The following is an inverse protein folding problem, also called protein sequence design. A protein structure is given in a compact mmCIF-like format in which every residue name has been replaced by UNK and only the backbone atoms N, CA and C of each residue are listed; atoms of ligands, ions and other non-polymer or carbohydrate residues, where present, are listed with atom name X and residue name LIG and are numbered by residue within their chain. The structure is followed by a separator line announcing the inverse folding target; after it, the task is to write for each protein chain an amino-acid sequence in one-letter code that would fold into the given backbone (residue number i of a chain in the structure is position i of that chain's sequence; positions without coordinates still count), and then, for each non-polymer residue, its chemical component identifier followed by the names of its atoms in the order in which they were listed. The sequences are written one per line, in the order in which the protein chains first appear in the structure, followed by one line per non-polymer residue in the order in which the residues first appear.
data_IF_607433816743
#
_entry.id   IF_607433816743
#
_cell.length_a   1.000
_cell.length_b   1.000
_cell.length_c   1.000
_cell.angle_alpha   90.00
_cell.angle_beta   90.00
_cell.angle_gamma   90.00
#
_symmetry.space_group_name_H-M   'P 1'
#
loop_
_entity.id
_entity.type
_entity.pdbx_description
1 polymer ?
#
# COMPACT_ATOMS: atom_id res chain seq x y z
N UNK A 1 -9.78 -97.64 -21.38
CA UNK A 1 -9.90 -98.65 -19.68
C UNK A 1 -9.33 -97.34 -18.99
N UNK A 2 -9.60 -97.22 -17.97
CA UNK A 2 -9.53 -96.36 -16.70
C UNK A 2 -8.63 -95.37 -16.47
N UNK A 3 -9.44 -94.25 -15.97
CA UNK A 3 -9.54 -93.52 -14.78
C UNK A 3 -7.82 -93.33 -13.61
N UNK A 4 -7.79 -91.44 -13.65
CA UNK A 4 -7.46 -90.77 -12.56
C UNK A 4 -6.28 -90.94 -12.01
N UNK A 5 -5.66 -89.42 -11.46
CA UNK A 5 -5.52 -88.90 -10.34
C UNK A 5 -4.75 -87.32 -10.65
N UNK A 6 -5.25 -86.43 -9.93
CA UNK A 6 -3.90 -85.55 -9.15
C UNK A 6 -4.13 -84.26 -9.81
N UNK A 7 -4.97 -83.36 -8.50
CA UNK A 7 -4.67 -81.75 -8.98
C UNK A 7 -3.59 -81.49 -8.07
N UNK A 8 -2.41 -80.55 -8.50
CA UNK A 8 -1.94 -79.63 -8.13
C UNK A 8 -1.19 -78.47 -9.45
N UNK A 9 -0.98 -76.83 -9.43
CA UNK A 9 -0.21 -76.53 -10.12
C UNK A 9 0.11 -75.27 -9.07
N UNK A 10 1.08 -74.96 -8.79
CA UNK A 10 1.06 -74.05 -7.72
C UNK A 10 0.92 -72.05 -8.31
N UNK A 11 1.16 -71.33 -7.25
CA UNK A 11 0.62 -70.20 -7.83
C UNK A 11 1.04 -69.39 -8.84
N UNK A 12 0.68 -68.07 -9.59
CA UNK A 12 0.93 -66.97 -9.91
C UNK A 12 1.08 -66.04 -8.99
N UNK A 13 1.97 -65.47 -8.23
CA UNK A 13 2.26 -64.40 -7.89
C UNK A 13 1.63 -63.47 -8.23
N UNK A 14 0.33 -62.81 -7.78
CA UNK A 14 -0.03 -61.59 -7.75
C UNK A 14 0.35 -60.58 -7.01
N UNK A 15 1.22 -59.55 -7.16
CA UNK A 15 1.42 -58.50 -6.76
C UNK A 15 0.97 -57.40 -5.76
N UNK A 16 0.55 -57.79 -4.49
CA UNK A 16 -0.11 -57.01 -3.77
C UNK A 16 -0.32 -55.42 -4.17
N UNK A 17 -1.49 -54.82 -3.91
CA UNK A 17 -2.07 -53.65 -4.29
C UNK A 17 -1.78 -52.92 -2.92
N UNK A 18 -0.13 -52.81 -2.97
CA UNK A 18 -0.08 -51.32 -1.95
C UNK A 18 -1.57 -50.49 -1.57
N UNK A 19 -1.60 -50.18 -1.01
CA UNK A 19 -2.79 -48.94 -0.04
C UNK A 19 -1.45 -47.76 0.04
N UNK A 20 -1.17 -47.22 -1.16
CA UNK A 20 -0.88 -46.30 -0.46
C UNK A 20 -1.71 -44.67 0.57
N UNK A 21 -1.62 -45.74 1.84
CA UNK A 21 -1.85 -44.36 3.13
C UNK A 21 -1.20 -43.23 2.71
N UNK A 22 -1.96 -42.45 1.85
CA UNK A 22 -1.61 -40.95 2.16
C UNK A 22 -1.66 -40.84 3.44
N UNK A 23 -0.57 -40.11 4.05
CA UNK A 23 0.23 -39.58 4.93
C UNK A 23 -0.34 -37.87 4.43
N UNK A 24 -1.28 -37.53 5.53
CA UNK A 24 -1.50 -36.15 4.97
C UNK A 24 -0.28 -35.52 6.02
N UNK A 25 0.31 -35.19 4.98
CA UNK A 25 1.85 -33.88 5.10
C UNK A 25 1.10 -32.49 5.82
N UNK A 26 1.31 -32.39 6.68
CA UNK A 26 0.84 -30.86 7.41
C UNK A 26 0.33 -30.19 6.09
N UNK A 27 -0.91 -29.90 5.47
CA UNK A 27 -1.06 -29.51 4.30
C UNK A 27 -1.26 -27.82 4.24
N UNK A 28 0.34 -27.24 4.16
CA UNK A 28 0.26 -25.67 4.07
C UNK A 28 0.78 -25.27 2.97
N UNK A 29 1.43 -24.65 2.42
CA UNK A 29 2.60 -24.19 1.57
C UNK A 29 3.95 -24.11 2.21
N UNK A 30 4.88 -24.38 1.53
CA UNK A 30 6.31 -24.01 2.44
C UNK A 30 6.45 -22.71 3.47
N UNK A 31 6.76 -22.58 4.21
CA UNK A 31 7.09 -21.85 5.01
C UNK A 31 7.52 -20.70 4.80
N UNK A 32 8.41 -21.09 3.43
CA UNK A 32 9.30 -19.45 2.79
C UNK A 32 8.27 -18.81 1.55
N UNK A 33 7.25 -19.31 1.83
CA UNK A 33 6.03 -18.71 0.64
C UNK A 33 5.01 -18.18 1.51
N UNK A 34 4.84 -18.33 3.02
CA UNK A 34 4.01 -17.31 3.90
C UNK A 34 3.89 -16.02 3.92
N UNK A 35 3.26 -15.37 2.71
CA UNK A 35 2.80 -14.49 2.42
C UNK A 35 1.30 -14.03 2.45
N UNK A 36 1.13 -13.00 2.92
CA UNK A 36 -0.37 -12.59 3.07
C UNK A 36 -1.25 -12.27 1.38
N UNK A 37 -0.20 -11.84 0.69
CA UNK A 37 -0.51 -11.99 -0.93
C UNK A 37 -0.64 -13.23 -2.05
N UNK A 38 0.26 -13.74 -1.17
CA UNK A 38 -0.43 -15.32 -1.77
C UNK A 38 -1.28 -16.54 -1.08
N UNK A 39 -1.45 -16.58 -0.02
CA UNK A 39 -2.15 -17.54 1.00
C UNK A 39 -3.66 -16.48 1.26
N UNK A 40 -3.98 -15.57 1.25
CA UNK A 40 -5.13 -14.92 1.80
C UNK A 40 -5.95 -14.49 0.23
N UNK A 41 -7.09 -15.01 -0.10
CA UNK A 41 -7.20 -14.45 -0.53
C UNK A 41 -8.09 -13.36 -1.16
N UNK A 42 -8.45 -12.74 0.36
CA UNK A 42 -8.97 -11.28 0.32
C UNK A 42 -7.75 -10.43 -0.11
N UNK A 43 -6.82 -10.24 0.25
CA UNK A 43 -5.57 -9.78 0.03
C UNK A 43 -5.09 -10.43 -1.21
N UNK A 44 -5.40 -11.34 -1.92
CA UNK A 44 -5.71 -11.38 -3.18
C UNK A 44 -5.98 -10.83 -4.26
N UNK A 45 -7.36 -10.79 -3.53
CA UNK A 45 -8.58 -9.97 -4.67
C UNK A 45 -8.08 -8.78 -4.38
N UNK A 46 -8.09 -8.29 -3.50
CA UNK A 46 -7.27 -6.50 -3.31
C UNK A 46 -6.13 -6.03 -4.08
N UNK A 47 -5.07 -7.47 -3.92
CA UNK A 47 -4.02 -6.78 -5.18
C UNK A 47 -4.56 -6.92 -6.43
N UNK A 48 -5.45 -7.87 -6.80
CA UNK A 48 -6.01 -8.09 -8.40
C UNK A 48 -6.41 -6.69 -9.06
N UNK A 49 -7.17 -5.52 -7.90
CA UNK A 49 -7.92 -4.69 -8.04
C UNK A 49 -6.73 -3.39 -7.68
N UNK A 50 -5.27 -3.55 -7.54
CA UNK A 50 -4.37 -2.38 -7.38
C UNK A 50 -3.63 -2.63 -7.90
N UNK A 51 -2.94 -1.32 -8.36
CA UNK A 51 -1.68 -1.55 -9.09
C UNK A 51 -0.24 -1.69 -7.91
N UNK A 52 0.29 -2.60 -8.02
CA UNK A 52 1.05 -3.13 -7.07
C UNK A 52 2.41 -3.53 -7.75
N UNK A 53 3.49 -2.94 -7.39
CA UNK A 53 4.84 -3.27 -7.80
C UNK A 53 5.60 -4.21 -6.36
N UNK A 54 5.76 -5.69 -6.51
CA UNK A 54 6.29 -6.22 -5.99
C UNK A 54 7.65 -6.01 -6.34
N UNK A 55 8.58 -4.97 -5.39
CA UNK A 55 9.92 -5.00 -5.55
C UNK A 55 10.54 -6.62 -4.79
N UNK A 56 11.09 -7.41 -5.30
CA UNK A 56 12.05 -8.69 -4.88
C UNK A 56 13.51 -8.36 -4.41
N UNK A 57 13.78 -8.57 -3.41
CA UNK A 57 15.03 -8.02 -2.13
C UNK A 57 15.65 -8.98 -1.71
N UNK A 58 16.90 -8.86 -2.27
CA UNK A 58 17.59 -10.32 -1.59
C UNK A 58 19.22 -11.08 -2.21
N UNK A 59 19.50 -11.51 -1.65
CA UNK A 59 20.78 -11.91 -2.19
C UNK A 59 20.92 -12.79 -2.99
N UNK A 60 21.78 -13.57 -4.32
CA UNK A 60 21.71 -14.24 -5.39
C UNK A 60 21.24 -15.25 -4.69
N UNK A 61 20.61 -16.94 -5.15
CA UNK A 61 20.34 -17.54 -4.45
C UNK A 61 19.20 -17.65 -3.49
N UNK A 62 18.74 -16.43 -2.74
CA UNK A 62 18.21 -16.78 -1.71
C UNK A 62 16.81 -16.92 -2.04
N UNK A 63 16.06 -17.60 -2.80
CA UNK A 63 14.75 -17.53 -3.17
C UNK A 63 13.57 -16.32 -3.57
N UNK A 64 14.29 -15.30 -4.51
CA UNK A 64 13.55 -14.42 -4.98
C UNK A 64 12.79 -15.16 -6.73
N UNK A 65 13.40 -15.68 -7.16
CA UNK A 65 12.51 -16.04 -8.38
C UNK A 65 11.60 -17.01 -8.39
N UNK A 66 12.14 -18.28 -7.22
CA UNK A 66 10.96 -18.48 -6.66
C UNK A 66 9.76 -18.08 -6.27
N UNK A 67 9.64 -17.14 -5.75
CA UNK A 67 8.64 -16.12 -5.05
C UNK A 67 7.71 -15.45 -6.11
N UNK A 68 9.00 -15.13 -7.00
CA UNK A 68 8.64 -14.41 -8.15
C UNK A 68 7.44 -15.28 -9.25
N UNK A 69 7.77 -16.63 -9.31
CA UNK A 69 7.14 -17.59 -10.08
C UNK A 69 5.85 -17.78 -8.97
N UNK A 70 5.86 -18.07 -8.19
CA UNK A 70 4.91 -18.01 -7.02
C UNK A 70 3.70 -16.86 -7.55
N UNK A 71 4.05 -15.77 -7.00
CA UNK A 71 3.22 -14.52 -7.27
C UNK A 71 2.59 -15.04 -8.93
N UNK A 72 3.41 -15.22 -9.75
CA UNK A 72 2.57 -14.98 -11.48
C UNK A 72 1.85 -16.06 -11.24
N UNK A 73 2.16 -17.48 -10.83
CA UNK A 73 0.78 -18.84 -10.64
C UNK A 73 -0.20 -18.16 -9.80
N UNK A 74 -0.36 -17.31 -8.98
CA UNK A 74 -1.67 -16.81 -8.04
C UNK A 74 -2.00 -16.05 -8.68
N UNK A 75 -1.62 -14.98 -9.55
CA UNK A 75 -2.46 -13.82 -10.32
C UNK A 75 -2.75 -14.43 -11.73
N UNK A 76 -2.13 -15.27 -12.26
CA UNK A 76 -2.66 -15.25 -13.69
C UNK A 76 -1.74 -14.37 -14.89
N UNK A 77 -2.93 -14.17 -15.31
CA UNK A 77 -2.58 -13.14 -16.95
C UNK A 77 -3.16 -11.95 -16.08
N UNK A 78 -2.90 -11.87 -14.72
CA UNK A 78 -2.99 -10.03 -14.17
C UNK A 78 -1.50 -10.33 -13.65
N UNK A 79 -0.82 -10.61 -13.65
CA UNK A 79 0.53 -10.66 -13.02
C UNK A 79 1.56 -10.71 -14.05
N UNK A 80 2.88 -10.07 -14.04
CA UNK A 80 4.33 -9.87 -15.07
C UNK A 80 5.40 -9.65 -13.83
N UNK A 81 6.52 -10.43 -14.75
CA UNK A 81 7.57 -10.37 -13.79
C UNK A 81 8.49 -9.87 -14.80
N UNK A 82 9.22 -9.01 -14.37
CA UNK A 82 10.93 -8.25 -15.09
C UNK A 82 11.71 -8.77 -14.08
N UNK A 83 12.62 -9.58 -14.53
CA UNK A 83 14.02 -10.44 -14.31
C UNK A 83 14.91 -9.35 -14.41
N UNK A 84 15.62 -9.18 -14.06
CA UNK A 84 17.20 -8.81 -14.46
C UNK A 84 18.09 -9.81 -14.78
N UNK A 85 17.62 -11.48 -14.45
CA UNK A 85 18.03 -12.59 -15.36
C UNK A 85 17.97 -12.32 -16.67
N UNK A 86 16.58 -12.22 -17.12
CA UNK A 86 16.15 -12.39 -18.11
C UNK A 86 17.37 -11.26 -19.54
N UNK A 87 17.65 -10.57 -18.89
CA UNK A 87 18.47 -9.46 -19.37
C UNK A 87 19.87 -9.43 -19.27
N UNK A 88 20.49 -10.70 -18.52
CA UNK A 88 21.71 -11.01 -18.56
C UNK A 88 22.57 -10.24 -17.83
N UNK A 89 21.87 -9.55 -17.01
CA UNK A 89 22.41 -8.28 -15.62
C UNK A 89 22.68 -9.72 -14.28
N UNK A 90 24.08 -9.47 -14.44
CA UNK A 90 24.71 -10.25 -13.19
C UNK A 90 24.49 -9.14 -11.85
N UNK A 91 24.22 -10.17 -10.86
CA UNK A 91 24.09 -9.52 -9.39
C UNK A 91 26.18 -8.43 -9.06
N UNK A 92 25.88 -7.46 -8.68
CA UNK A 92 26.63 -6.85 -8.66
C UNK A 92 26.63 -4.96 -8.64
N UNK A 93 28.18 -4.27 -9.21
CA UNK A 93 27.55 -3.02 -9.72
C UNK A 93 26.71 -2.74 -10.66
N UNK A 94 26.27 -1.86 -10.52
CA UNK A 94 24.76 -1.64 -11.65
C UNK A 94 25.52 -0.82 -12.63
N UNK A 95 26.74 0.01 -12.88
CA UNK A 95 27.79 0.80 -13.81
C UNK A 95 27.97 -0.49 -14.99
N UNK A 96 28.33 -1.21 -14.21
CA UNK A 96 28.54 -2.59 -15.77
C UNK A 96 27.43 -2.84 -16.78
N UNK A 97 25.98 -2.41 -16.52
CA UNK A 97 24.97 -2.45 -17.72
C UNK A 97 24.48 -1.70 -17.63
N UNK A 98 24.83 -0.42 -18.10
CA UNK A 98 23.56 0.67 -18.48
C UNK A 98 22.72 0.27 -19.14
N UNK A 99 22.79 -0.32 -20.50
CA UNK A 99 22.14 -0.72 -21.51
C UNK A 99 21.14 -1.70 -21.57
N UNK A 100 21.31 -2.55 -20.79
CA UNK A 100 20.64 -3.41 -19.88
C UNK A 100 19.51 -3.40 -18.94
N UNK A 101 19.90 -2.33 -18.07
CA UNK A 101 18.88 -1.70 -17.38
C UNK A 101 17.84 -0.98 -17.73
N UNK A 102 18.79 -0.13 -18.83
CA UNK A 102 17.77 0.71 -19.90
C UNK A 102 16.32 -0.40 -20.70
N UNK A 103 16.83 -1.03 -20.88
CA UNK A 103 15.92 -1.60 -21.49
C UNK A 103 14.92 -2.61 -20.27
N UNK A 104 15.32 -2.93 -19.16
CA UNK A 104 14.46 -3.55 -18.40
C UNK A 104 13.70 -2.33 -17.75
N UNK A 105 14.05 -0.85 -17.56
CA UNK A 105 13.27 0.26 -17.40
C UNK A 105 12.00 0.57 -18.09
N UNK A 106 12.66 0.10 -19.60
CA UNK A 106 11.73 0.71 -20.44
C UNK A 106 10.64 -0.48 -20.73
N UNK A 107 10.60 -1.54 -20.43
CA UNK A 107 9.65 -3.03 -20.26
C UNK A 107 8.93 -2.36 -18.99
N UNK A 108 9.59 -2.61 -18.00
CA UNK A 108 8.78 -2.20 -16.44
C UNK A 108 7.98 -0.81 -16.52
N UNK A 109 8.53 -0.21 -17.36
CA UNK A 109 7.76 1.50 -17.55
C UNK A 109 6.62 1.03 -18.62
N UNK A 110 6.59 0.22 -19.68
CA UNK A 110 6.04 -0.42 -20.29
C UNK A 110 4.56 -1.20 -19.80
N UNK A 111 4.70 -1.91 -18.69
CA UNK A 111 3.67 -2.35 -18.35
C UNK A 111 3.62 -1.78 -17.23
N UNK A 112 4.25 -0.31 -16.61
CA UNK A 112 3.33 0.29 -15.35
C UNK A 112 2.21 1.03 -16.04
N UNK A 113 2.55 1.44 -17.47
CA UNK A 113 1.44 2.46 -18.69
C UNK A 113 0.14 1.42 -19.13
N UNK A 114 0.30 0.11 -19.22
CA UNK A 114 -0.71 -0.44 -19.64
C UNK A 114 -1.19 -0.90 -18.24
N UNK A 115 -0.81 -0.31 -17.16
CA UNK A 115 -1.63 -0.44 -15.78
C UNK A 115 -2.03 -1.97 -15.05
N UNK A 116 -1.06 -2.82 -15.48
CA UNK A 116 -1.09 -4.38 -15.20
C UNK A 116 -1.34 -4.70 -13.22
N UNK A 117 -2.03 -5.00 -12.57
CA UNK A 117 -2.46 -5.11 -11.63
C UNK A 117 -0.81 -5.26 -11.05
N UNK A 118 -0.38 -6.72 -10.51
CA UNK A 118 0.75 -7.04 -10.29
C UNK A 118 1.84 -6.89 -11.34
N UNK A 119 2.73 -6.20 -10.78
CA UNK A 119 4.47 -6.18 -11.36
C UNK A 119 5.35 -7.09 -10.61
N UNK A 120 5.76 -7.85 -10.74
CA UNK A 120 6.93 -8.10 -10.21
C UNK A 120 8.58 -7.66 -10.48
N UNK A 121 8.95 -7.41 -9.91
CA UNK A 121 10.80 -6.94 -10.00
C UNK A 121 11.45 -7.64 -9.50
N UNK A 122 11.97 -8.60 -10.25
CA UNK A 122 13.30 -9.50 -9.71
C UNK A 122 14.96 -9.02 -9.97
N UNK A 123 15.48 -8.16 -9.40
CA UNK A 123 16.75 -7.76 -8.75
C UNK A 123 17.27 -8.38 -7.82
N UNK A 124 18.28 -7.74 -7.73
CA UNK A 124 19.31 -8.25 -5.48
C UNK A 124 18.69 -6.87 -5.04
N UNK A 125 18.61 -5.75 -5.71
CA UNK A 125 17.86 -4.25 -4.94
C UNK A 125 18.83 -4.26 -3.80
N UNK A 126 20.50 -4.24 -4.01
CA UNK A 126 20.82 -3.95 -2.84
C UNK A 126 21.43 -2.36 -3.09
N UNK A 127 21.26 -1.57 -3.95
CA UNK A 127 22.07 -0.38 -4.59
C UNK A 127 20.84 0.82 -4.00
N UNK A 128 20.91 1.60 -3.52
CA UNK A 128 19.94 2.89 -2.57
C UNK A 128 19.63 3.54 -3.98
N UNK A 129 20.29 4.38 -4.80
CA UNK A 129 19.60 4.88 -6.15
C UNK A 129 18.61 4.25 -7.15
N UNK A 130 19.51 2.73 -6.65
CA UNK A 130 18.52 1.96 -7.75
C UNK A 130 17.02 1.62 -7.30
N UNK A 131 17.25 1.58 -5.78
CA UNK A 131 15.32 1.56 -5.26
C UNK A 131 14.66 2.94 -5.48
N UNK A 132 15.37 3.84 -5.37
CA UNK A 132 14.79 5.44 -5.51
C UNK A 132 14.19 5.83 -6.60
N UNK A 133 14.96 5.24 -7.70
CA UNK A 133 14.35 5.19 -9.17
C UNK A 133 13.37 4.45 -8.94
N UNK A 134 13.13 3.26 -9.21
CA UNK A 134 12.29 2.87 -8.94
C UNK A 134 10.92 2.91 -8.46
N UNK A 135 10.75 3.46 -6.77
CA UNK A 135 9.88 4.30 -6.58
C UNK A 135 9.27 5.37 -7.25
N UNK A 136 10.39 6.47 -7.68
CA UNK A 136 9.62 7.34 -8.90
C UNK A 136 8.97 6.74 -9.98
N UNK A 137 9.53 5.97 -10.75
CA UNK A 137 8.78 5.11 -11.74
C UNK A 137 7.05 4.57 -10.96
N UNK A 138 7.23 3.70 -9.96
CA UNK A 138 6.12 3.80 -8.93
C UNK A 138 5.04 4.69 -8.63
N UNK A 139 5.67 6.07 -8.38
CA UNK A 139 4.74 6.86 -7.67
C UNK A 139 4.27 7.68 -9.14
N UNK A 140 4.83 7.60 -10.20
CA UNK A 140 4.78 8.33 -11.72
C UNK A 140 3.33 7.40 -12.14
N UNK A 141 3.39 6.10 -12.32
CA UNK A 141 2.57 5.30 -12.55
C UNK A 141 1.13 5.09 -11.68
N UNK A 142 1.24 5.59 -10.47
CA UNK A 142 0.06 5.54 -9.25
C UNK A 142 0.32 3.73 -8.68
N UNK A 143 1.77 3.20 -8.95
CA UNK A 143 1.89 1.89 -8.22
C UNK A 143 2.00 1.88 -6.72
N UNK A 144 1.28 1.26 -6.06
CA UNK A 144 1.76 0.62 -4.64
C UNK A 144 2.69 -0.10 -4.62
N UNK A 145 4.00 0.01 -3.63
CA UNK A 145 4.77 -0.54 -3.79
C UNK A 145 4.93 -1.52 -2.45
N UNK A 146 5.37 -2.81 -2.27
CA UNK A 146 5.47 -4.12 -1.61
C UNK A 146 7.04 -4.08 -1.87
N UNK A 147 7.61 -4.17 -0.70
CA UNK A 147 9.39 -4.88 -0.73
C UNK A 147 8.97 -6.67 0.02
N UNK A 148 9.18 -7.19 -1.37
CA UNK A 148 9.27 -8.86 -0.69
C UNK A 148 10.34 -9.17 -0.39
N UNK A 149 11.11 -9.64 0.54
CA UNK A 149 12.28 -10.54 1.01
C UNK A 149 12.04 -12.18 1.10
N UNK A 150 12.83 -12.67 0.47
CA UNK A 150 12.53 -14.05 0.68
C UNK A 150 12.55 -14.51 2.29
N UNK A 151 11.97 -15.36 2.40
CA UNK A 151 11.72 -16.15 3.74
C UNK A 151 12.54 -17.36 3.94
N UNK A 152 13.46 -17.79 3.45
CA UNK A 152 14.21 -18.82 3.12
C UNK A 152 15.14 -18.93 4.39
N UNK A 153 15.11 -19.81 5.21
CA UNK A 153 16.61 -19.90 6.39
C UNK A 153 18.00 -19.50 5.85
N UNK A 154 18.23 -20.07 4.78
CA UNK A 154 19.16 -19.65 4.29
C UNK A 154 19.72 -18.45 3.54
N UNK A 155 18.46 -17.32 3.58
CA UNK A 155 18.42 -15.88 3.04
C UNK A 155 19.77 -15.19 3.19
N UNK A 156 20.41 -15.41 4.05
CA UNK A 156 21.65 -14.65 4.44
C UNK A 156 22.88 -15.10 4.29
N UNK A 157 22.89 -16.82 4.15
CA UNK A 157 23.51 -17.46 4.43
C UNK A 157 24.69 -17.50 3.18
N UNK A 158 25.60 -17.13 3.01
CA UNK A 158 26.38 -16.75 1.89
C UNK A 158 27.35 -18.12 1.00
N UNK A 159 27.66 -19.31 2.25
CA UNK A 159 27.89 -20.30 1.70
C UNK A 159 26.75 -21.29 1.11
N UNK A 160 25.69 -21.21 1.51
CA UNK A 160 24.34 -21.76 1.09
C UNK A 160 24.07 -21.05 -0.31
N UNK A 161 24.06 -19.83 -0.10
CA UNK A 161 23.41 -19.04 -1.42
C UNK A 161 24.88 -19.06 -2.95
N UNK A 162 25.73 -19.81 -2.54
CA UNK A 162 26.97 -19.94 -3.25
C UNK A 162 26.21 -21.19 -4.42
N UNK A 163 25.71 -22.19 -3.58
CA UNK A 163 25.46 -23.57 -3.97
C UNK A 163 24.22 -23.21 -4.84
N UNK A 164 23.73 -22.26 -4.42
CA UNK A 164 21.82 -22.10 -5.14
C UNK A 164 22.07 -21.00 -6.31
N UNK A 165 22.72 -20.22 -6.24
CA UNK A 165 22.82 -19.27 -7.60
C UNK A 165 23.04 -19.54 -8.59
N UNK A 166 22.39 -19.67 -9.32
CA UNK A 166 23.07 -19.76 -11.29
C UNK A 166 24.16 -18.76 -11.37
N UNK A 167 24.28 -17.60 -10.72
CA UNK A 167 25.42 -17.20 -11.14
C UNK A 167 26.89 -17.70 -10.20
N UNK A 168 26.90 -18.17 -9.68
CA UNK A 168 28.01 -19.24 -8.53
C UNK A 168 28.73 -18.22 -8.42
N UNK A 169 28.49 -16.82 -7.86
CA UNK A 169 29.25 -15.97 -7.05
C UNK A 169 30.26 -16.16 -5.94
N UNK A 170 31.62 -16.00 -6.02
CA UNK A 170 32.06 -16.29 -4.41
C UNK A 170 31.35 -16.18 -3.34
N UNK A 171 31.90 -16.46 -2.35
CA UNK A 171 31.21 -16.27 -0.81
C UNK A 171 31.67 -14.70 -0.56
N UNK A 172 32.70 -14.21 -0.80
CA UNK A 172 33.45 -12.68 -0.81
C UNK A 172 32.37 -11.89 -1.48
N UNK A 173 32.24 -12.21 -2.75
CA UNK A 173 31.51 -11.25 -3.46
C UNK A 173 29.85 -11.35 -2.91
N UNK A 174 29.48 -12.34 -1.93
CA UNK A 174 28.07 -12.39 -1.37
C UNK A 174 28.10 -11.60 -0.39
N UNK A 175 29.07 -11.97 0.19
CA UNK A 175 29.71 -10.98 1.82
C UNK A 175 29.42 -9.11 1.29
N UNK A 176 29.87 -8.77 0.23
CA UNK A 176 30.28 -7.29 -0.17
C UNK A 176 28.73 -7.20 -0.08
N UNK A 177 27.74 -7.94 -1.03
CA UNK A 177 26.16 -7.53 -0.92
C UNK A 177 25.26 -7.37 -0.17
N UNK A 178 25.62 -8.26 1.41
CA UNK A 178 24.97 -9.02 2.22
C UNK A 178 24.85 -7.40 3.13
N UNK A 179 25.37 -6.32 3.40
CA UNK A 179 25.10 -5.64 4.25
C UNK A 179 24.12 -4.47 3.68
N UNK A 180 24.30 -4.12 2.65
CA UNK A 180 22.88 -3.25 1.78
C UNK A 180 21.57 -3.88 2.15
N UNK A 181 21.70 -4.99 2.35
CA UNK A 181 20.02 -6.01 2.02
C UNK A 181 20.19 -6.58 3.68
N UNK A 182 20.45 -6.38 4.35
CA UNK A 182 20.56 -6.50 5.96
C UNK A 182 19.61 -5.85 6.85
N UNK A 183 19.66 -4.43 6.19
CA UNK A 183 19.44 -3.27 6.83
C UNK A 183 17.74 -3.63 5.88
N UNK A 184 16.89 -3.23 6.71
CA UNK A 184 15.35 -2.82 6.37
C UNK A 184 15.80 -1.23 5.87
N UNK A 185 14.80 -1.31 4.59
CA UNK A 185 14.22 0.32 4.18
C UNK A 185 12.70 0.42 4.39
N UNK A 186 12.99 1.81 5.21
CA UNK A 186 11.85 2.08 5.98
C UNK A 186 10.83 3.01 4.87
N UNK A 187 9.62 3.07 4.60
CA UNK A 187 9.03 4.36 4.29
C UNK A 187 9.51 5.57 4.50
N UNK A 188 9.02 6.59 3.72
CA UNK A 188 8.44 7.55 4.27
C UNK A 188 7.24 7.61 5.02
N UNK A 189 6.06 7.04 4.99
CA UNK A 189 5.33 6.26 5.94
C UNK A 189 4.90 4.99 5.44
N UNK A 190 4.35 4.59 6.76
CA UNK A 190 3.31 3.42 6.94
C UNK A 190 1.71 3.34 6.44
N UNK A 191 0.99 3.03 5.70
CA UNK A 191 -0.70 2.85 6.07
C UNK A 191 -1.01 2.13 5.09
N UNK A 192 -2.52 2.22 5.77
CA UNK A 192 -3.07 1.26 4.54
C UNK A 192 -3.46 2.19 3.25
N UNK A 193 -3.57 1.58 1.92
CA UNK A 193 -3.73 2.37 0.60
C UNK A 193 -4.61 2.11 -0.14
N UNK A 194 -5.92 2.58 -0.12
CA UNK A 194 -6.71 1.99 -0.95
C UNK A 194 -7.03 1.35 -1.97
N UNK A 195 -7.55 0.35 -2.21
CA UNK A 195 -7.89 -0.28 -3.56
C UNK A 195 -8.32 1.00 -4.42
N UNK A 196 -8.09 0.56 -5.69
CA UNK A 196 -8.43 1.64 -6.89
C UNK A 196 -9.85 1.75 -6.93
N UNK A 197 -10.91 1.08 -6.88
CA UNK A 197 -12.46 0.90 -6.58
C UNK A 197 -12.57 1.53 -5.10
N UNK A 198 -12.31 1.16 -4.08
CA UNK A 198 -12.88 1.76 -2.93
C UNK A 198 -12.10 3.19 -2.79
N UNK A 199 -10.61 3.77 -3.09
CA UNK A 199 -10.39 5.11 -3.43
C UNK A 199 -11.42 5.85 -4.33
N UNK A 200 -11.84 5.52 -5.88
CA UNK A 200 -12.92 6.01 -6.23
C UNK A 200 -13.83 6.14 -5.71
N UNK A 201 -14.49 5.10 -4.79
CA UNK A 201 -15.88 5.36 -4.34
C UNK A 201 -15.82 6.15 -3.27
N UNK A 202 -14.75 5.99 -2.53
CA UNK A 202 -14.54 7.12 -1.32
C UNK A 202 -14.48 8.57 -1.93
N UNK A 203 -13.60 8.68 -3.04
CA UNK A 203 -13.57 10.15 -3.92
C UNK A 203 -14.93 10.44 -4.09
N UNK A 204 -15.66 10.32 -4.51
CA UNK A 204 -17.08 10.09 -4.81
C UNK A 204 -18.00 10.58 -4.30
N UNK A 205 -17.88 10.15 -2.70
CA UNK A 205 -18.67 10.38 -1.53
C UNK A 205 -18.39 11.72 -1.12
N UNK A 206 -17.09 12.33 -0.90
CA UNK A 206 -16.31 12.88 -0.65
C UNK A 206 -16.68 14.07 -1.48
N UNK A 207 -16.60 13.97 -3.36
CA UNK A 207 -16.74 15.31 -3.65
C UNK A 207 -18.83 15.57 -3.58
N UNK A 208 -19.54 14.37 -3.62
CA UNK A 208 -20.90 14.43 -3.46
C UNK A 208 -21.32 15.33 -2.14
N UNK A 209 -20.50 15.21 -0.86
CA UNK A 209 -20.39 15.77 -0.01
C UNK A 209 -20.17 17.51 -0.13
N UNK A 210 -18.53 17.72 -0.42
CA UNK A 210 -18.29 19.31 -0.78
C UNK A 210 -19.43 19.76 -1.46
N UNK A 211 -20.05 19.55 -2.97
CA UNK A 211 -20.85 19.85 -3.60
C UNK A 211 -22.13 20.18 -2.79
N UNK A 212 -22.79 18.99 -1.70
CA UNK A 212 -24.17 19.36 -1.04
C UNK A 212 -23.61 20.69 0.21
N UNK A 213 -22.74 20.46 0.49
CA UNK A 213 -22.28 21.34 1.70
C UNK A 213 -22.15 22.87 1.34
N UNK A 214 -21.50 23.00 0.17
CA UNK A 214 -21.39 24.36 -0.29
C UNK A 214 -22.59 25.29 -0.86
N UNK A 215 -23.87 24.17 -1.25
CA UNK A 215 -25.20 24.92 -1.10
C UNK A 215 -26.32 24.53 0.11
N UNK A 216 -25.78 24.48 1.06
CA UNK A 216 -26.29 24.22 2.60
C UNK A 216 -26.07 25.52 3.04
N UNK A 217 -28.00 26.18 3.39
CA UNK A 217 -28.16 27.48 3.84
C UNK A 217 -27.45 28.00 5.36
N UNK A 218 -26.91 26.80 6.02
CA UNK A 218 -26.32 27.15 6.99
C UNK A 218 -24.81 27.11 7.20
N UNK A 219 -24.13 26.59 6.02
CA UNK A 219 -22.71 26.84 5.67
C UNK A 219 -22.43 27.76 5.09
N UNK A 220 -23.46 28.77 3.99
CA UNK A 220 -23.01 29.72 3.48
C UNK A 220 -23.26 31.01 4.57
N UNK A 221 -23.79 30.75 5.86
CA UNK A 221 -23.82 31.68 6.76
C UNK A 221 -22.14 31.70 7.57
N UNK A 222 -21.70 30.29 7.60
CA UNK A 222 -19.92 30.53 7.50
C UNK A 222 -19.08 30.44 6.53
N UNK A 223 -19.46 30.94 5.87
CA UNK A 223 -18.62 30.81 4.53
C UNK A 223 -17.25 32.27 4.69
N UNK A 224 -17.45 33.06 5.56
CA UNK A 224 -16.54 33.86 6.04
C UNK A 224 -15.25 33.12 6.44
N UNK A 225 -15.29 32.48 6.97
CA UNK A 225 -14.41 30.87 7.29
C UNK A 225 -13.56 30.23 6.33
N UNK A 226 -13.78 29.81 5.10
CA UNK A 226 -13.11 29.64 3.67
C UNK A 226 -12.99 31.08 3.45
N UNK A 227 -13.12 31.58 3.20
CA UNK A 227 -12.68 32.89 2.00
C UNK A 227 -12.62 34.14 2.76
N UNK A 228 -11.03 34.60 2.53
CA UNK A 228 -10.86 35.88 2.88
C UNK A 228 -10.94 37.48 2.05
N UNK A 229 -11.52 38.39 2.40
CA UNK A 229 -11.79 39.72 1.70
C UNK A 229 -13.04 39.83 0.82
N UNK A 230 -12.97 40.46 -0.21
CA UNK A 230 -13.81 40.82 -1.12
C UNK A 230 -14.34 40.22 -1.70
N UNK A 231 -13.87 38.77 -1.83
CA UNK A 231 -14.46 37.52 -2.83
C UNK A 231 -15.97 37.69 -2.93
N UNK A 232 -17.27 37.72 -3.80
CA UNK A 232 -18.48 37.15 -4.03
C UNK A 232 -18.88 36.07 -2.76
N UNK A 233 -19.29 36.59 -1.88
CA UNK A 233 -20.26 36.04 -0.57
C UNK A 233 -20.57 34.74 -1.08
N UNK A 234 -21.29 34.77 -1.78
CA UNK A 234 -22.86 34.21 -2.55
C UNK A 234 -22.27 32.63 -2.81
N UNK A 235 -21.33 32.29 -3.22
CA UNK A 235 -21.19 31.17 -3.48
C UNK A 235 -19.24 30.53 -3.78
N UNK A 236 -19.22 29.32 -2.52
CA UNK A 236 -17.83 28.70 -2.74
C UNK A 236 -17.91 27.58 -3.91
N UNK A 237 -16.80 27.33 -4.51
CA UNK A 237 -16.64 26.01 -5.11
C UNK A 237 -15.50 25.26 -4.14
N UNK A 238 -15.69 24.53 -3.34
CA UNK A 238 -15.44 24.09 -1.73
C UNK A 238 -15.08 22.69 -2.74
N UNK A 239 -14.75 21.96 -3.59
CA UNK A 239 -13.82 21.17 -4.65
C UNK A 239 -12.74 21.85 -5.63
N UNK A 240 -12.88 23.04 -5.90
CA UNK A 240 -11.70 24.25 -6.54
C UNK A 240 -10.91 24.52 -4.99
N UNK A 241 -11.68 24.61 -3.62
CA UNK A 241 -11.01 25.31 -2.86
C UNK A 241 -9.65 24.28 -2.01
N UNK A 242 -10.25 23.20 -2.05
CA UNK A 242 -9.41 22.07 -1.61
C UNK A 242 -8.42 21.36 -2.82
N UNK A 243 -7.67 22.26 -3.48
CA UNK A 243 -7.01 22.19 -4.85
C UNK A 243 -5.93 20.78 -4.71
N UNK A 244 -5.38 21.34 -3.19
CA UNK A 244 -4.37 19.70 -2.88
C UNK A 244 -5.00 18.78 -2.57
N UNK A 245 -5.07 17.89 -3.94
CA UNK A 245 -5.65 16.14 -3.98
C UNK A 245 -4.61 15.26 -3.92
N UNK A 246 -4.88 14.40 -3.15
CA UNK A 246 -3.33 13.62 -2.59
C UNK A 246 -3.34 12.77 -4.33
N UNK A 247 -2.50 12.60 -4.90
CA UNK A 247 -1.42 12.00 -5.82
C UNK A 247 -1.93 10.23 -5.72
N UNK A 248 -3.11 9.87 -6.83
CA UNK A 248 -2.86 8.57 -6.69
C UNK A 248 -3.84 8.09 -5.92
N UNK A 249 -3.98 6.71 -5.39
CA UNK A 249 -5.31 6.24 -4.59
C UNK A 249 -4.75 6.91 -2.93
N UNK A 250 -5.62 7.09 -2.28
CA UNK A 250 -6.12 7.49 -0.86
C UNK A 250 -5.71 6.42 0.12
N UNK A 251 -5.53 6.65 0.86
CA UNK A 251 -4.63 5.49 2.02
C UNK A 251 -5.07 6.81 4.03
N UNK A 252 -4.79 5.54 4.26
CA UNK A 252 -4.68 5.97 5.68
C UNK A 252 -3.49 5.96 6.72
N UNK A 253 -2.69 7.01 6.63
CA UNK A 253 -1.29 7.19 7.27
C UNK A 253 -1.53 6.35 8.95
N UNK A 254 -0.52 5.14 9.08
CA UNK A 254 -0.28 4.81 10.70
C UNK A 254 1.14 5.76 11.07
N UNK A 255 2.50 5.18 10.63
CA UNK A 255 3.64 6.04 11.31
C UNK A 255 3.72 6.56 10.06
N UNK A 256 4.40 7.85 10.31
CA UNK A 256 5.33 8.35 9.50
C UNK A 256 6.99 8.10 10.13
N UNK A 257 7.94 7.95 9.17
CA UNK A 257 8.93 7.64 9.35
C UNK A 257 10.26 8.32 8.85
N UNK A 258 9.79 8.99 7.90
CA UNK A 258 11.02 9.91 7.22
C UNK A 258 12.08 8.91 6.75
N UNK A 259 11.83 8.02 6.46
CA UNK A 259 13.00 6.76 6.03
C UNK A 259 13.90 5.97 6.78
N UNK A 260 13.24 6.34 8.05
CA UNK A 260 14.25 6.02 9.44
C UNK A 260 14.39 7.27 10.58
N UNK A 261 14.20 8.01 9.60
CA UNK A 261 14.65 9.68 10.26
C UNK A 261 13.56 10.16 11.41
N UNK A 262 12.48 9.74 11.20
CA UNK A 262 11.52 10.16 12.37
C UNK A 262 11.87 9.34 13.57
N UNK A 263 11.63 9.66 15.13
CA UNK A 263 11.60 9.30 16.05
C UNK A 263 10.69 8.04 16.24
N UNK A 264 10.83 6.79 16.45
CA UNK A 264 10.40 5.85 16.66
C UNK A 264 9.75 4.96 15.65
N UNK A 265 10.37 5.51 14.41
CA UNK A 265 10.40 4.78 13.13
C UNK A 265 10.66 3.21 13.08
N UNK A 266 12.34 2.80 13.42
CA UNK A 266 12.52 1.48 13.55
C UNK A 266 11.96 0.42 14.30
N UNK A 267 11.54 1.17 16.11
CA UNK A 267 11.07 0.40 16.84
C UNK A 267 9.67 0.15 16.12
N UNK A 268 8.73 1.24 15.66
CA UNK A 268 7.65 0.80 14.55
C UNK A 268 7.71 -0.26 13.82
N UNK A 269 8.48 -0.32 13.01
CA UNK A 269 8.66 -1.37 11.23
C UNK A 269 9.12 -2.26 12.64
N UNK A 270 9.75 -2.79 13.40
CA UNK A 270 10.59 -3.89 14.42
C UNK A 270 8.96 -4.44 14.92
N UNK A 271 7.76 -4.04 15.05
CA UNK A 271 6.84 -4.89 15.53
C UNK A 271 6.52 -6.05 14.92
N UNK A 272 5.91 -6.94 15.94
CA UNK A 272 5.92 -8.17 14.93
C UNK A 272 4.94 -8.02 14.21
N UNK A 273 3.51 -7.03 14.65
CA UNK A 273 2.39 -7.28 14.39
C UNK A 273 2.32 -6.24 13.06
N UNK A 274 3.40 -5.31 12.66
CA UNK A 274 3.56 -4.56 11.80
C UNK A 274 4.51 -5.68 10.66
N UNK A 275 5.48 -6.28 11.00
CA UNK A 275 5.67 -7.62 9.79
C UNK A 275 4.85 -8.46 9.75
N UNK A 276 3.98 -8.25 10.41
CA UNK A 276 2.79 -10.03 10.15
C UNK A 276 1.64 -9.46 9.30
N UNK A 277 1.75 -7.97 9.42
CA UNK A 277 0.33 -7.29 8.51
C UNK A 277 0.49 -6.75 7.62
N UNK A 278 1.88 -6.79 7.15
CA UNK A 278 2.64 -6.11 6.21
C UNK A 278 2.22 -6.78 4.35
N UNK A 279 1.68 -6.23 3.91
CA UNK A 279 1.33 -6.47 2.50
C UNK A 279 -0.06 -7.55 2.75
N UNK A 280 -0.80 -7.15 3.46
CA UNK A 280 -2.20 -7.91 3.78
C UNK A 280 -3.22 -7.15 3.78
N UNK A 281 -4.51 -7.33 3.43
CA UNK A 281 -6.17 -6.70 3.20
C UNK A 281 -6.40 -6.28 4.73
N UNK A 282 -7.06 -5.41 4.22
CA UNK A 282 -7.95 -4.31 5.47
C UNK A 282 -9.23 -3.95 4.92
N UNK A 283 -10.37 -4.01 6.17
CA UNK A 283 -11.68 -3.40 5.49
C UNK A 283 -11.66 -2.51 6.60
N UNK A 284 -11.34 -0.96 6.36
CA UNK A 284 -11.74 0.14 6.72
C UNK A 284 -12.97 0.49 7.06
N UNK A 285 -13.27 0.80 8.43
CA UNK A 285 -14.39 1.42 8.30
C UNK A 285 -14.71 3.17 8.54
N UNK A 286 -15.41 4.02 7.18
CA UNK A 286 -16.06 5.42 6.93
C UNK A 286 -16.81 5.61 7.87
N UNK A 287 -16.72 6.55 9.15
CA UNK A 287 -18.15 6.54 9.86
C UNK A 287 -18.35 8.26 9.34
N UNK A 288 -18.03 9.09 9.22
CA UNK A 288 -17.86 10.37 8.49
C UNK A 288 -17.02 11.43 7.99
N UNK A 289 -17.44 12.08 6.89
CA UNK A 289 -16.51 13.00 6.17
C UNK A 289 -16.81 14.25 7.09
N UNK A 290 -15.38 14.72 7.04
CA UNK A 290 -15.61 16.72 7.62
C UNK A 290 -14.90 17.44 6.83
N UNK A 291 -14.87 18.70 7.11
CA UNK A 291 -14.38 19.84 6.62
C UNK A 291 -13.91 20.67 6.89
N UNK A 292 -13.00 21.62 7.63
CA UNK A 292 -12.28 22.61 7.90
C UNK A 292 -11.90 23.79 6.84
N UNK A 293 -11.71 24.84 7.46
CA UNK A 293 -10.83 25.76 6.58
C UNK A 293 -9.71 25.51 5.63
N UNK A 294 -9.21 24.43 6.32
CA UNK A 294 -8.05 23.88 6.16
C UNK A 294 -7.39 22.29 5.09
N UNK A 295 -8.91 22.35 5.51
CA UNK A 295 -8.48 20.40 5.19
C UNK A 295 -10.02 19.51 5.00
N UNK A 296 -10.30 18.95 3.82
CA UNK A 296 -11.55 17.83 4.12
C UNK A 296 -10.64 16.38 3.87
N UNK A 297 -11.43 15.77 4.69
CA UNK A 297 -11.33 14.51 5.21
C UNK A 297 -12.27 13.65 5.80
N UNK A 298 -11.79 12.53 5.92
CA UNK A 298 -13.00 11.18 6.44
C UNK A 298 -12.73 10.48 7.60
N UNK A 299 -13.02 10.68 8.61
CA UNK A 299 -12.92 9.82 9.72
C UNK A 299 -13.07 8.34 9.20
N UNK A 300 -12.09 7.75 10.32
CA UNK A 300 -11.73 5.83 10.13
C UNK A 300 -11.85 5.74 11.59
N UNK A 301 -12.93 4.29 11.53
CA UNK A 301 -13.18 3.61 12.90
C UNK A 301 -11.93 2.19 12.76
N UNK A 302 -11.09 2.55 13.82
CA UNK A 302 -10.24 1.62 13.61
C UNK A 302 -10.81 0.47 14.46
N UNK A 303 -10.85 -0.80 13.74
CA UNK A 303 -10.96 -2.35 14.40
C UNK A 303 -10.52 -2.51 15.36
N UNK A 304 -10.40 -3.91 16.18
CA UNK A 304 -9.61 -4.73 17.35
C UNK A 304 -8.25 -5.09 15.88
N UNK A 305 -8.64 -5.14 15.06
CA UNK A 305 -7.60 -5.78 13.81
C UNK A 305 -6.54 -4.62 13.56
N UNK A 306 -7.03 -2.93 13.29
CA UNK A 306 -6.21 -2.37 12.97
C UNK A 306 -5.64 -1.39 14.03
N UNK A 307 -6.31 -1.43 15.24
CA UNK A 307 -5.34 -0.82 16.39
C UNK A 307 -4.27 -0.89 17.10
N UNK A 308 -3.89 -2.51 17.02
CA UNK A 308 -2.64 -2.67 17.16
C UNK A 308 -1.99 -2.36 16.15
N UNK A 309 -1.71 -1.91 14.90
CA UNK A 309 -0.67 -1.38 13.84
C UNK A 309 -0.79 -0.11 14.19
N UNK A 310 -1.92 1.02 15.23
CA UNK A 310 -2.09 2.46 15.41
C UNK A 310 -0.92 2.83 16.24
N UNK A 311 0.24 3.59 16.11
CA UNK A 311 0.77 4.41 17.01
C UNK A 311 0.31 4.77 18.40
N UNK A 312 1.25 4.32 19.32
CA UNK A 312 0.46 5.58 20.50
C UNK A 312 0.92 6.46 21.14
N UNK A 313 1.35 7.20 19.83
CA UNK A 313 2.00 8.79 20.80
C UNK A 313 0.80 9.76 19.73
N UNK A 314 0.30 9.14 18.52
CA UNK A 314 -0.32 10.13 17.44
C UNK A 314 -1.87 10.97 18.04
N UNK A 315 -2.12 10.36 18.77
CA UNK A 315 -3.88 11.04 19.08
C UNK A 315 -3.98 11.77 20.30
N UNK A 316 -2.89 12.73 20.00
CA UNK A 316 -2.69 14.28 21.03
C UNK A 316 -2.71 15.46 20.56
N UNK A 317 -3.40 16.17 20.73
CA UNK A 317 -3.24 17.84 20.15
C UNK A 317 -2.07 18.38 21.26
N UNK A 318 -1.62 18.58 22.39
CA UNK A 318 -0.96 18.81 23.32
C UNK A 318 -0.13 17.13 23.82
N UNK A 319 0.98 17.55 24.20
CA UNK A 319 1.84 16.29 25.41
C UNK A 319 0.67 16.29 26.21
N UNK A 320 -0.48 16.62 26.86
CA UNK A 320 -1.05 17.03 28.24
C UNK A 320 -2.16 16.67 27.87
N UNK A 321 -3.12 16.58 26.49
CA UNK A 321 -4.34 16.46 26.14
C UNK A 321 -4.19 15.44 25.28
N UNK A 322 -4.37 13.78 25.55
CA UNK A 322 -4.77 12.63 24.99
C UNK A 322 -6.11 12.21 24.90
N UNK A 323 -5.93 12.00 23.62
CA UNK A 323 -7.81 11.20 23.56
C UNK A 323 -7.69 10.06 23.28
N UNK A 324 -8.73 9.59 23.08
CA UNK A 324 -9.05 7.89 22.69
C UNK A 324 -7.86 6.99 21.64
N UNK A 325 -7.29 6.22 21.61
CA UNK A 325 -6.31 5.64 20.76
C UNK A 325 -7.34 5.24 19.28
N UNK A 326 -6.61 5.76 17.93
CA UNK A 326 -7.64 5.94 16.66
C UNK A 326 -7.94 6.85 16.41
N UNK A 327 -8.20 7.84 17.63
CA UNK A 327 -9.34 9.32 17.27
C UNK A 327 -8.75 10.11 16.04
N UNK A 328 -7.33 9.91 15.61
CA UNK A 328 -6.18 10.26 14.52
C UNK A 328 -6.34 9.88 13.31
N UNK A 329 -7.34 8.47 12.87
CA UNK A 329 -7.28 7.59 12.08
C UNK A 329 -8.29 8.52 11.12
N UNK A 330 -7.69 8.92 9.31
CA UNK A 330 -8.63 9.23 8.59
C UNK A 330 -8.28 9.10 7.35
N UNK A 331 -8.86 9.73 5.95
CA UNK A 331 -8.22 9.29 4.72
C UNK A 331 -8.37 11.13 4.38
N UNK A 332 -7.66 11.63 4.00
CA UNK A 332 -7.32 12.81 3.38
C UNK A 332 -8.27 13.42 1.92
N UNK A 333 -8.98 13.86 1.74
CA UNK A 333 -9.73 14.31 0.50
C UNK A 333 -9.05 15.35 -0.29
N UNK A 334 -8.92 16.61 0.61
CA UNK A 334 -8.15 17.42 -0.20
C UNK A 334 -7.83 18.35 1.29
N UNK A 335 -6.34 19.08 0.41
CA UNK A 335 -5.64 20.17 1.16
C UNK A 335 -6.21 22.01 0.77
N UNK A 336 -6.48 22.95 1.45
CA UNK A 336 -6.52 24.04 1.15
C UNK A 336 -4.96 24.90 0.52
N UNK A 337 -4.91 25.72 -0.30
CA UNK A 337 -3.62 26.47 -0.54
C UNK A 337 -2.43 26.38 0.54
N UNK A 338 -1.44 25.64 0.31
CA UNK A 338 -0.03 26.15 1.31
C UNK A 338 -0.62 25.09 2.79
N UNK A 339 -1.41 24.96 2.46
CA UNK A 339 -1.73 23.21 4.00
C UNK A 339 -1.16 22.35 3.28
N UNK A 340 -0.62 21.97 4.11
CA UNK A 340 0.22 20.27 4.35
C UNK A 340 -0.97 19.08 4.84
N UNK A 341 -0.89 17.83 4.09
CA UNK A 341 -1.89 16.52 4.42
C UNK A 341 -2.05 16.24 5.80
N UNK A 342 -0.95 16.32 6.59
CA UNK A 342 -0.60 15.97 8.00
C UNK A 342 -1.62 17.00 8.89
N UNK A 343 -1.88 18.30 8.75
CA UNK A 343 -3.07 18.80 9.07
C UNK A 343 -4.35 18.13 9.25
N UNK A 344 -4.69 17.32 8.50
CA UNK A 344 -6.01 16.86 8.43
C UNK A 344 -6.66 15.95 9.60
N UNK A 345 -5.35 15.33 10.08
CA UNK A 345 -5.56 14.68 11.18
C UNK A 345 -5.60 15.43 12.59
N UNK A 346 -4.83 16.43 12.42
CA UNK A 346 -4.40 17.72 13.51
C UNK A 346 -6.55 17.84 13.87
N UNK A 347 -6.77 18.65 12.98
CA UNK A 347 -8.26 19.25 12.22
C UNK A 347 -8.95 17.90 13.36
N UNK A 348 -8.82 16.72 12.47
CA UNK A 348 -10.01 15.65 13.50
C UNK A 348 -10.12 15.65 14.21
N UNK A 349 -8.38 15.79 15.33
CA UNK A 349 -8.50 15.77 16.82
C UNK A 349 -9.03 16.70 17.33
N UNK A 350 -9.09 17.71 16.91
CA UNK A 350 -10.13 18.89 17.75
C UNK A 350 -11.46 18.88 17.44
N UNK A 351 -12.04 18.38 16.12
CA UNK A 351 -13.55 17.96 16.49
C UNK A 351 -13.90 16.86 17.07
N UNK A 352 -12.78 16.10 17.68
CA UNK A 352 -12.83 14.91 18.17
C UNK A 352 -13.03 15.25 19.41
N UNK A 353 -11.87 16.06 20.13
CA UNK A 353 -11.86 17.13 21.39
C UNK A 353 -13.35 17.67 21.54
N UNK A 354 -13.75 18.31 21.07
CA UNK A 354 -15.10 19.65 21.00
C UNK A 354 -16.01 18.46 21.31
N UNK A 355 -15.97 17.21 20.39
CA UNK A 355 -17.33 15.99 21.07
C UNK A 355 -16.99 16.08 22.44
N UNK A 356 -16.00 15.46 22.51
CA UNK A 356 -15.63 15.69 24.31
C UNK A 356 -16.33 16.45 25.35
N UNK A 357 -15.26 17.56 25.22
CA UNK A 357 -15.89 18.41 25.94
C UNK A 357 -15.88 20.24 25.48
N UNK A 358 -15.99 20.33 24.28
CA UNK A 358 -16.54 21.29 23.83
C UNK A 358 -17.68 21.95 23.88
N UNK A 359 -17.83 23.14 23.16
CA UNK A 359 -19.70 23.57 23.39
C UNK A 359 -20.22 22.13 22.51
N UNK A 360 -21.36 22.34 22.45
CA UNK A 360 -22.44 21.30 21.96
C UNK A 360 -22.30 21.54 20.51
N UNK A 361 -22.29 20.62 19.38
CA UNK A 361 -22.13 20.79 17.82
C UNK A 361 -23.79 20.82 17.62
N UNK A 362 -24.31 21.60 16.75
CA UNK A 362 -25.45 21.62 16.52
C UNK A 362 -25.87 21.31 15.17
N UNK A 363 -26.57 19.85 15.56
CA UNK A 363 -27.20 19.32 14.23
C UNK A 363 -27.48 19.98 13.07
N UNK A 364 -27.58 20.42 12.28
CA UNK A 364 -28.39 21.58 11.04
C UNK A 364 -29.19 21.20 9.85
N UNK A 365 -29.37 19.74 10.00
CA UNK A 365 -29.83 19.33 8.81
C UNK A 365 -29.69 17.70 8.55
N UNK A 366 -30.13 17.13 7.20
CA UNK A 366 -29.59 15.87 6.35
C UNK A 366 -28.62 16.05 5.33
N UNK A 367 -27.83 16.09 4.37
CA UNK A 367 -27.44 15.68 3.66
C UNK A 367 -27.50 14.34 2.96
N UNK A 368 -27.78 14.26 1.83
CA UNK A 368 -28.09 12.48 1.20
C UNK A 368 -27.44 11.37 1.83
N UNK A 369 -26.26 11.54 2.24
CA UNK A 369 -25.74 10.68 2.83
C UNK A 369 -25.53 10.08 4.51
N UNK A 370 -26.10 11.53 5.07
CA UNK A 370 -26.21 11.38 6.45
C UNK A 370 -26.48 12.65 6.93
N UNK A 371 -26.79 12.53 8.31
CA UNK A 371 -26.64 14.11 9.53
C UNK A 371 -25.29 15.13 9.24
N UNK A 372 -25.64 16.36 8.92
CA UNK A 372 -24.94 17.48 9.02
C UNK A 372 -24.69 17.69 10.23
N UNK A 373 -23.63 18.15 10.60
CA UNK A 373 -23.24 18.50 12.50
C UNK A 373 -22.11 19.96 11.94
N UNK A 374 -22.68 20.99 12.69
CA UNK A 374 -21.70 22.23 13.20
C UNK A 374 -21.12 21.95 13.81
N UNK A 375 -19.89 22.42 14.22
CA UNK A 375 -18.90 22.55 15.23
C UNK A 375 -18.28 24.19 15.32
N UNK A 376 -19.32 24.95 14.22
CA UNK A 376 -18.75 26.30 14.57
C UNK A 376 -17.08 26.51 14.00
N UNK A 377 -16.82 27.83 13.36
CA UNK A 377 -15.70 28.47 13.37
C UNK A 377 -14.79 27.80 11.74
N UNK A 378 -16.61 27.60 10.80
CA UNK A 378 -15.86 26.82 10.26
C UNK A 378 -15.72 24.88 9.56
N UNK A 379 -15.71 24.66 10.75
CA UNK A 379 -16.04 22.91 10.86
C UNK A 379 -17.17 22.26 11.02
N UNK A 380 -17.26 21.82 9.59
CA UNK A 380 -18.71 20.44 8.95
C UNK A 380 -18.10 18.57 9.57
N UNK A 381 -19.14 18.22 9.37
CA UNK A 381 -18.84 16.64 9.95
C UNK A 381 -20.22 16.05 9.31
N UNK A 382 -20.16 15.03 8.36
CA UNK A 382 -21.28 14.81 8.03
C UNK A 382 -21.10 12.97 8.24
N UNK A 383 -22.29 12.83 9.06
CA UNK A 383 -22.06 11.96 9.67
C UNK A 383 -22.82 10.92 8.73
N UNK A 384 -22.11 9.69 8.88
CA UNK A 384 -23.00 8.92 7.69
C UNK A 384 -23.77 8.05 8.04
N UNK A 385 -24.93 7.77 7.88
CA UNK A 385 -25.95 7.15 8.37
C UNK A 385 -25.80 5.68 7.74
N UNK A 386 -24.93 5.27 6.73
CA UNK A 386 -24.52 3.99 6.32
C UNK A 386 -22.98 3.98 6.38
N UNK A 387 -22.26 3.61 7.47
CA UNK A 387 -20.82 3.23 7.45
C UNK A 387 -20.32 2.49 5.72
N UNK A 388 -19.14 3.45 5.48
CA UNK A 388 -18.95 2.77 4.08
C UNK A 388 -17.19 1.94 4.50
N UNK A 389 -17.45 0.59 3.81
CA UNK A 389 -16.53 -0.25 3.88
C UNK A 389 -15.28 0.00 2.94
N UNK A 390 -14.33 0.00 3.12
CA UNK A 390 -13.17 0.34 2.17
C UNK A 390 -11.94 -0.77 2.04
N UNK A 391 -11.42 -1.29 1.63
CA UNK A 391 -10.94 -2.18 1.16
C UNK A 391 -9.35 -1.57 1.11
N UNK A 392 -8.19 -1.82 1.55
CA UNK A 392 -7.14 -1.03 1.42
C UNK A 392 -6.09 -2.59 2.07
N UNK A 393 -4.65 -2.43 1.44
CA UNK A 393 -3.34 -3.31 1.49
C UNK A 393 -2.95 -2.34 2.63
N UNK A 394 -2.36 -2.87 3.72
CA UNK A 394 -0.93 -2.13 4.47
C UNK A 394 0.39 -2.56 4.06
N UNK A 395 0.95 -1.27 3.41
CA UNK A 395 2.37 -1.04 3.28
C UNK A 395 2.80 -0.15 3.50
N UNK A 396 4.06 0.53 2.85
CA UNK A 396 4.94 1.63 3.27
C UNK A 396 4.78 2.42 1.84
N UNK A 397 4.83 3.58 1.50
CA UNK A 397 4.86 4.73 0.83
C UNK A 397 6.75 5.17 0.87
N UNK A 398 6.88 5.32 -0.20
CA UNK A 398 8.43 4.90 -0.75
C UNK A 398 8.59 6.13 -1.66
N UNK A 399 8.16 7.00 -2.16
CA UNK A 399 7.97 8.42 -2.93
C UNK A 399 8.42 9.17 -2.26
N UNK A 400 8.69 10.44 -2.88
CA UNK A 400 9.47 11.70 -2.26
C UNK A 400 8.55 12.52 -1.72
N UNK A 401 6.94 12.50 -1.85
CA UNK A 401 5.68 12.95 -1.47
C UNK A 401 5.41 14.35 -2.73
N UNK A 402 6.45 14.60 -3.66
CA UNK A 402 6.29 15.66 -4.40
C UNK A 402 4.75 14.66 -5.50
N UNK A 403 3.90 15.67 -5.88
CA UNK A 403 3.21 15.19 -7.36
C UNK A 403 3.66 15.07 -8.52
N UNK A 404 4.02 13.94 -8.72
CA UNK A 404 4.64 13.79 -9.84
C UNK A 404 3.56 14.40 -11.11
N UNK A 405 3.60 14.88 -12.28
CA UNK A 405 2.83 15.04 -12.99
C UNK A 405 2.58 13.93 -13.73
N UNK A 406 0.90 13.20 -13.49
CA UNK A 406 0.08 12.68 -14.11
C UNK A 406 0.35 13.21 -15.69
N UNK A 407 1.14 12.38 -16.92
CA UNK A 407 0.90 12.62 -18.33
C UNK A 407 -0.20 12.32 -18.49
N UNK A 408 -1.20 13.11 -18.33
CA UNK A 408 -2.59 13.29 -19.11
C UNK A 408 -2.43 12.69 -20.65
N UNK A 409 -3.65 12.12 -21.10
CA UNK A 409 -3.43 11.55 -22.87
C UNK A 409 -3.45 13.29 -23.45
N UNK A 410 -2.12 13.16 -24.01
CA UNK A 410 -2.09 14.00 -24.78
C UNK A 410 -3.12 15.22 -25.57
N UNK A 411 -3.70 15.69 -25.01
CA UNK A 411 -4.39 16.87 -26.22
C UNK A 411 -3.13 17.65 -26.54
N UNK A 412 -2.99 17.71 -27.65
CA UNK A 412 -2.31 19.03 -28.27
C UNK A 412 -2.38 20.21 -27.56
N UNK A 413 -1.18 20.88 -27.77
CA UNK A 413 -0.74 22.32 -27.07
C UNK A 413 0.68 22.65 -27.20
N UNK A 414 1.63 22.86 -27.98
CA UNK A 414 3.15 23.03 -28.55
C UNK A 414 3.14 24.28 -27.64
N UNK A 415 4.02 24.14 -26.89
CA UNK A 415 4.88 25.11 -26.31
C UNK A 415 6.51 24.45 -25.45
N UNK A 416 7.52 24.91 -25.81
CA UNK A 416 9.17 24.94 -25.51
C UNK A 416 9.41 25.24 -24.47
N UNK A 417 10.35 24.07 -24.16
CA UNK A 417 12.20 24.46 -23.68
C UNK A 417 11.82 24.81 -22.52
N UNK A 418 12.51 24.31 -21.26
CA UNK A 418 13.85 24.62 -20.82
C UNK A 418 14.86 23.84 -20.16
N UNK A 419 16.30 24.57 -20.62
CA UNK A 419 17.23 23.51 -20.36
C UNK A 419 17.35 23.92 -18.84
N UNK A 420 18.38 22.76 -17.73
CA UNK A 420 18.98 23.14 -17.00
C UNK A 420 20.60 23.00 -17.28
N UNK A 421 20.96 24.17 -16.47
CA UNK A 421 22.75 24.06 -16.69
C UNK A 421 23.18 23.19 -15.27
#
# INVERSE_FOLDING_TARGET
MAQSRGFSRRGQAFLPKLFFRKMASASGPPAELQFPFLQDEETAAVLRESKTLVVLRGLPGSGKSSLGRAILERYGDGARLVSADAYKITPGARGAFPEEYRRLDEELAGYCRRGVAVLVLDDTHHERERLEQLFDVADRYQYQVVLAEPRTAWRLDCNQLREKSQWALPVEELRKLKPALERDWLPLYFGWFLSKRSSESLRKAGQAFLDELSIHKAFRKELRHFVSGDEPKDKVDLAAYFVKRPPGVLHCTTKFCDYGRAAGADEYAQQDVVKQAYARAFSLTISALFVTPRTAGARVELSDRELPLWPADVDRLTPAEALPRGSRAHVTLGCAGGVEPVQTGIDLLELVRQEKVGPPAEEVGELGRGRLVAYGNGRWLLRLAKKMEVRAIFTGYYGRGQAVPTQGPRKGGAFRSCTVL
#
